data_IF_735002021931
#
_entry.id   IF_735002021931
#
_cell.length_a   1.000
_cell.length_b   1.000
_cell.length_c   1.000
_cell.angle_alpha   90.00
_cell.angle_beta   90.00
_cell.angle_gamma   90.00
#
_symmetry.space_group_name_H-M   'P 1'
#
loop_
_entity.id
_entity.type
_entity.pdbx_description
1 polymer ?
#
# COMPACT_ATOMS: atom_id res chain seq x y z
N UNK A 1 -21.30 12.79 3.88
CA UNK A 1 -22.13 13.82 2.92
C UNK A 1 -21.80 15.03 2.94
N UNK A 2 -22.06 15.56 1.30
CA UNK A 2 -21.44 17.25 1.43
C UNK A 2 -20.05 17.29 0.83
N UNK A 3 -19.50 16.05 0.23
CA UNK A 3 -17.91 16.04 -0.31
C UNK A 3 -18.61 15.33 -1.82
N UNK A 4 -17.67 16.18 -2.88
CA UNK A 4 -17.76 15.49 -4.19
C UNK A 4 -16.72 14.66 -4.22
N UNK A 5 -16.83 13.02 -4.69
CA UNK A 5 -15.87 12.27 -5.09
C UNK A 5 -15.21 13.05 -6.92
N UNK A 6 -14.15 12.87 -7.11
CA UNK A 6 -13.21 13.42 -8.24
C UNK A 6 -12.00 11.90 -8.32
N UNK A 7 -11.95 11.77 -9.45
CA UNK A 7 -11.30 10.97 -9.74
C UNK A 7 -10.16 11.68 -10.69
N UNK A 8 -8.92 11.37 -11.04
CA UNK A 8 -7.73 11.81 -11.65
C UNK A 8 -7.63 11.16 -13.35
N UNK A 9 -7.54 11.39 -14.47
CA UNK A 9 -6.90 10.99 -15.04
C UNK A 9 -5.63 11.24 -15.24
N UNK A 10 -4.54 10.23 -15.12
CA UNK A 10 -3.08 10.33 -14.73
C UNK A 10 -2.67 10.46 -16.68
N UNK A 11 -3.61 10.09 -17.22
CA UNK A 11 -3.14 9.78 -19.00
C UNK A 11 -3.29 11.50 -19.44
N UNK A 12 -4.77 11.96 -19.12
CA UNK A 12 -5.10 13.39 -18.96
C UNK A 12 -3.05 14.85 -18.76
N UNK A 13 -3.02 13.97 -17.52
CA UNK A 13 -2.26 14.74 -16.69
C UNK A 13 -0.85 14.49 -17.50
N UNK A 14 0.00 12.95 -18.51
CA UNK A 14 0.53 13.10 -18.52
C UNK A 14 0.59 13.38 -20.06
N UNK A 15 -0.26 13.54 -20.90
CA UNK A 15 -0.56 14.01 -22.40
C UNK A 15 0.42 15.13 -22.68
N UNK A 16 0.77 15.51 -23.48
CA UNK A 16 1.29 16.65 -23.99
C UNK A 16 2.55 17.12 -22.92
N UNK A 17 2.82 16.51 -22.01
CA UNK A 17 4.62 16.65 -21.28
C UNK A 17 5.72 16.47 -21.56
N UNK A 18 6.49 17.43 -21.89
CA UNK A 18 7.85 16.82 -22.49
C UNK A 18 8.25 16.51 -21.42
N UNK A 19 8.78 16.80 -20.37
CA UNK A 19 9.55 16.76 -19.47
C UNK A 19 8.96 16.36 -18.15
N UNK A 20 9.72 15.33 -17.37
CA UNK A 20 9.11 14.34 -15.94
C UNK A 20 8.43 15.90 -14.75
N UNK A 21 9.03 16.84 -14.48
CA UNK A 21 8.66 18.38 -13.90
C UNK A 21 7.59 18.69 -14.63
N UNK A 22 7.07 18.83 -16.14
CA UNK A 22 5.77 19.47 -15.84
C UNK A 22 4.41 19.22 -15.49
N UNK A 23 4.67 17.04 -15.30
CA UNK A 23 3.70 16.48 -14.88
C UNK A 23 3.48 16.88 -13.35
N UNK A 24 4.59 16.42 -12.88
CA UNK A 24 5.19 17.00 -11.25
C UNK A 24 3.78 18.22 -10.98
N UNK A 25 3.99 19.55 -11.47
CA UNK A 25 3.58 20.81 -11.31
C UNK A 25 2.22 20.58 -11.73
N UNK A 26 2.08 20.05 -12.89
CA UNK A 26 0.31 20.04 -13.12
C UNK A 26 -0.24 18.99 -12.05
N UNK A 27 0.24 18.45 -10.79
CA UNK A 27 -0.03 17.15 -10.40
C UNK A 27 -0.67 18.55 -9.04
N UNK A 28 0.53 18.98 -8.94
CA UNK A 28 0.39 20.09 -6.99
C UNK A 28 -0.15 21.27 -7.54
N UNK A 29 -1.11 21.34 -8.65
CA UNK A 29 -1.64 22.74 -8.92
C UNK A 29 -3.45 21.68 -9.14
N UNK A 30 -3.44 20.64 -9.57
CA UNK A 30 -4.49 19.72 -8.90
C UNK A 30 -4.77 19.51 -7.66
N UNK A 31 -3.84 18.95 -6.67
CA UNK A 31 -3.57 19.07 -5.27
C UNK A 31 -4.37 20.53 -4.39
N UNK A 32 -3.63 21.32 -4.90
CA UNK A 32 -3.81 22.90 -4.51
C UNK A 32 -5.84 23.26 -4.66
N UNK A 33 -5.72 22.97 -5.93
CA UNK A 33 -7.36 23.36 -5.98
C UNK A 33 -8.37 22.49 -5.50
N UNK A 34 -7.76 20.66 -5.38
CA UNK A 34 -8.47 20.69 -4.71
C UNK A 34 -8.21 20.49 -2.95
N UNK A 35 -7.87 21.36 -2.49
CA UNK A 35 -6.96 21.65 -1.41
C UNK A 35 -8.42 23.16 -0.57
N UNK A 36 -8.11 23.68 -2.00
CA UNK A 36 -8.98 25.26 -1.71
C UNK A 36 -11.13 24.61 -1.78
N UNK A 37 -10.89 23.83 -2.86
CA UNK A 37 -12.24 23.79 -2.75
C UNK A 37 -12.51 23.03 -1.22
N UNK A 38 -12.17 22.36 -0.45
CA UNK A 38 -12.01 22.14 0.73
C UNK A 38 -13.25 20.45 0.49
N UNK A 39 -13.89 20.19 -0.15
CA UNK A 39 -15.04 19.78 -0.49
C UNK A 39 -15.00 18.32 -1.32
N UNK A 40 -13.72 18.01 -1.75
CA UNK A 40 -13.57 17.04 -2.64
C UNK A 40 -12.97 15.80 -1.98
N UNK A 41 -12.92 14.65 -2.45
CA UNK A 41 -12.46 13.09 -1.87
C UNK A 41 -11.88 12.73 -3.23
N UNK A 42 -10.54 12.75 -3.21
CA UNK A 42 -9.83 12.28 -4.41
C UNK A 42 -9.76 11.04 -4.76
N UNK A 43 -10.26 9.88 -5.25
CA UNK A 43 -10.65 8.90 -5.78
C UNK A 43 -9.24 8.44 -6.36
N UNK A 44 -8.48 7.30 -6.10
CA UNK A 44 -7.28 6.67 -6.34
C UNK A 44 -7.96 5.57 -6.36
N UNK A 45 -7.57 4.98 -8.19
CA UNK A 45 -7.91 3.46 -8.38
C UNK A 45 -6.99 2.33 -8.90
N UNK A 46 -6.38 1.54 -8.47
CA UNK A 46 -5.50 0.61 -9.39
C UNK A 46 -3.94 0.92 -8.73
N UNK A 47 -2.61 0.23 -9.07
CA UNK A 47 -1.32 1.10 -8.45
C UNK A 47 -0.75 2.25 -9.11
N UNK A 48 -0.41 3.22 -8.41
CA UNK A 48 0.38 4.65 -9.08
C UNK A 48 1.14 4.88 -8.21
N UNK A 49 1.97 5.74 -8.80
CA UNK A 49 2.82 6.77 -7.83
C UNK A 49 2.02 7.97 -7.33
N UNK A 50 1.56 8.46 -5.93
CA UNK A 50 0.56 9.96 -5.77
C UNK A 50 1.39 10.61 -5.79
N UNK A 51 3.09 10.34 -5.63
CA UNK A 51 3.71 11.58 -5.26
C UNK A 51 4.68 11.30 -4.98
N UNK A 52 6.53 12.16 -5.43
CA UNK A 52 7.21 11.18 -5.89
C UNK A 52 7.98 10.32 -4.72
N UNK A 53 8.16 9.36 -5.11
CA UNK A 53 8.48 8.32 -3.55
C UNK A 53 7.39 7.86 -2.77
N UNK A 54 6.27 7.57 -3.20
CA UNK A 54 5.22 7.44 -2.67
C UNK A 54 3.86 6.61 -3.46
N UNK A 55 4.30 5.23 -3.72
CA UNK A 55 3.66 4.38 -4.40
C UNK A 55 2.14 3.67 -3.20
N UNK A 56 1.32 3.29 -4.12
CA UNK A 56 -0.54 3.17 -3.78
C UNK A 56 -0.20 2.04 -4.17
N UNK A 57 -0.24 0.50 -3.72
CA UNK A 57 -0.10 -0.97 -4.56
C UNK A 57 -1.62 -0.92 -4.24
N UNK A 58 -2.17 -2.02 -5.19
CA UNK A 58 -3.71 -2.44 -4.17
C UNK A 58 -3.56 -3.79 -3.80
N UNK A 59 -4.05 -4.07 -2.43
CA UNK A 59 -4.18 -5.10 -1.79
C UNK A 59 -5.43 -5.66 -0.75
N UNK A 60 -6.05 -6.13 -1.79
CA UNK A 60 -7.53 -6.55 -1.56
C UNK A 60 -7.78 -7.42 -0.88
N UNK A 61 -8.95 -7.78 -0.48
CA UNK A 61 -9.28 -8.93 0.43
C UNK A 61 -9.69 -8.56 1.98
N UNK A 62 -9.10 -7.58 2.50
CA UNK A 62 -8.94 -7.10 4.16
C UNK A 62 -10.70 -6.43 3.98
N UNK A 63 -10.41 -5.39 2.78
CA UNK A 63 -11.72 -4.71 2.00
C UNK A 63 -11.42 -4.95 0.30
N UNK A 64 -12.67 -4.76 -0.12
CA UNK A 64 -12.51 -4.39 -1.77
C UNK A 64 -11.17 -3.34 -2.22
N UNK A 65 -11.23 -2.46 -1.36
CA UNK A 65 -10.33 -1.39 -1.54
C UNK A 65 -9.32 -1.30 -0.88
N UNK A 66 -8.85 -2.03 -0.32
CA UNK A 66 -7.41 -2.01 0.24
C UNK A 66 -6.19 -2.31 -0.17
N UNK A 67 -5.29 -1.01 0.17
CA UNK A 67 -4.37 -0.73 -0.46
C UNK A 67 -3.26 -0.63 0.66
N UNK A 68 -1.53 -0.83 0.42
CA UNK A 68 -0.31 -1.10 0.70
C UNK A 68 0.10 0.33 0.04
N UNK A 69 1.39 0.92 0.58
CA UNK A 69 2.03 2.17 0.42
C UNK A 69 3.64 1.67 0.40
N UNK A 70 4.29 2.17 -0.77
CA UNK A 70 5.84 1.42 -0.67
C UNK A 70 6.38 3.00 -0.94
N UNK A 71 6.82 3.39 0.08
CA UNK A 71 8.17 4.55 0.36
C UNK A 71 9.09 4.81 0.38
N UNK A 72 9.27 5.18 -0.99
CA UNK A 72 10.79 5.63 -0.65
C UNK A 72 11.50 6.48 0.51
N UNK A 73 12.52 5.66 1.36
CA UNK A 73 13.21 5.85 2.39
C UNK A 73 15.03 6.46 1.57
N UNK A 74 15.25 7.35 2.41
CA UNK A 74 16.89 7.26 2.42
C UNK A 74 17.44 6.31 2.45
N UNK A 75 17.25 5.04 2.91
CA UNK A 75 18.35 4.17 3.60
C UNK A 75 17.56 3.00 2.56
N UNK A 76 16.69 3.12 1.45
CA UNK A 76 15.71 2.38 0.81
C UNK A 76 14.43 2.32 0.84
N UNK A 77 13.29 1.65 0.62
CA UNK A 77 12.24 1.40 0.65
C UNK A 77 11.36 0.92 2.12
N UNK A 78 10.50 1.04 2.21
CA UNK A 78 9.56 0.44 3.55
C UNK A 78 8.29 0.30 2.42
N UNK A 79 7.89 -0.64 3.12
CA UNK A 79 5.75 -0.84 2.53
C UNK A 79 5.37 -0.98 3.68
N UNK A 80 4.44 -0.05 3.82
CA UNK A 80 2.95 0.19 4.84
C UNK A 80 2.23 -0.96 4.31
N UNK A 81 2.20 -2.00 5.37
CA UNK A 81 1.18 -3.31 4.57
C UNK A 81 -0.12 -2.87 4.80
N UNK A 82 -0.51 -2.30 6.07
CA UNK A 82 -1.75 -1.99 6.33
C UNK A 82 -2.70 -3.09 7.09
N UNK A 83 -3.53 -3.57 6.88
CA UNK A 83 -4.85 -4.36 7.45
C UNK A 83 -4.64 -5.78 6.61
N UNK A 84 -3.52 -6.00 5.38
CA UNK A 84 -3.46 -6.89 4.74
C UNK A 84 -2.49 -8.07 5.17
N UNK A 85 -1.58 -7.87 6.28
CA UNK A 85 -1.59 -8.76 7.09
C UNK A 85 -1.85 -8.24 8.44
N UNK A 86 -2.81 -8.90 9.01
CA UNK A 86 -3.25 -8.55 9.88
C UNK A 86 -3.21 -9.37 11.56
N UNK A 87 -1.71 -9.67 11.68
CA UNK A 87 -0.97 -10.12 13.09
C UNK A 87 0.18 -10.67 12.44
N UNK A 88 0.81 -10.79 14.01
CA UNK A 88 2.59 -11.28 13.50
C UNK A 88 2.65 -12.77 14.00
N UNK A 89 1.81 -13.68 13.77
CA UNK A 89 1.74 -15.16 13.92
C UNK A 89 1.28 -16.05 12.98
N UNK A 90 -0.07 -16.16 13.20
CA UNK A 90 -0.55 -17.06 12.27
C UNK A 90 -0.76 -16.30 10.56
N UNK A 91 -0.83 -14.97 10.34
CA UNK A 91 -0.20 -14.10 9.22
C UNK A 91 0.89 -14.62 8.17
N UNK A 92 1.62 -15.07 9.26
CA UNK A 92 2.78 -14.72 8.97
C UNK A 92 3.24 -16.86 9.02
N UNK A 93 2.62 -17.06 9.66
CA UNK A 93 3.16 -18.99 10.10
C UNK A 93 2.27 -19.75 8.91
N UNK A 94 0.95 -19.37 8.72
CA UNK A 94 -0.12 -19.87 7.77
C UNK A 94 -0.77 -19.03 6.91
N UNK A 95 0.04 -18.24 6.01
CA UNK A 95 -0.69 -16.95 5.66
C UNK A 95 -2.29 -17.14 4.48
N UNK A 96 -2.36 -18.96 4.66
CA UNK A 96 -3.29 -18.92 3.58
C UNK A 96 -4.70 -19.63 4.29
N UNK A 97 -3.85 -19.61 5.47
CA UNK A 97 -5.46 -19.54 6.42
C UNK A 97 -6.46 -18.28 6.43
N UNK A 98 -7.19 -18.57 6.72
CA UNK A 98 -8.70 -17.25 6.43
C UNK A 98 -8.53 -16.52 7.22
N UNK A 99 -8.67 -15.11 7.21
CA UNK A 99 -9.05 -14.23 8.13
C UNK A 99 -10.37 -13.97 8.43
N UNK A 100 -10.54 -13.97 9.92
CA UNK A 100 -11.83 -13.62 10.11
C UNK A 100 -12.40 -12.38 10.09
N UNK A 101 -11.15 -11.63 10.05
CA UNK A 101 -11.14 -9.87 9.82
C UNK A 101 -11.40 -9.83 8.17
N UNK A 102 -11.20 -10.60 7.22
CA UNK A 102 -11.47 -10.44 5.43
C UNK A 102 -12.99 -10.44 5.02
N UNK A 103 -13.31 -9.36 4.69
CA UNK A 103 -14.32 -9.17 3.77
C UNK A 103 -14.48 -10.46 2.36
N UNK A 104 -13.18 -10.95 1.82
CA UNK A 104 -12.82 -11.92 0.91
C UNK A 104 -12.18 -12.64 1.21
N UNK A 105 -12.30 -13.51 1.93
CA UNK A 105 -11.07 -14.65 3.12
C UNK A 105 -10.18 -15.01 1.80
N UNK A 106 -10.93 -15.41 0.48
CA UNK A 106 -9.89 -16.20 -0.65
C UNK A 106 -8.77 -15.07 -0.84
N UNK A 107 -9.43 -13.48 -0.90
CA UNK A 107 -8.29 -12.78 -1.71
C UNK A 107 -8.04 -12.21 -0.43
N UNK A 108 -8.27 -11.76 0.66
CA UNK A 108 -7.44 -11.44 1.48
C UNK A 108 -6.17 -12.48 1.70
N UNK A 109 -6.50 -14.01 1.60
CA UNK A 109 -5.03 -14.75 1.86
C UNK A 109 -3.81 -14.66 0.62
N UNK A 110 -5.01 -15.39 -0.66
CA UNK A 110 -4.22 -14.65 -1.80
C UNK A 110 -3.33 -13.21 -1.80
N UNK A 111 -3.75 -12.23 -1.44
CA UNK A 111 -2.91 -11.00 -1.30
C UNK A 111 -2.01 -11.34 -0.24
N UNK A 112 -2.00 -12.07 0.96
CA UNK A 112 -1.53 -11.45 2.09
C UNK A 112 -0.17 -12.40 1.16
N UNK A 113 -0.71 -13.43 1.05
CA UNK A 113 0.86 -14.36 0.81
C UNK A 113 1.18 -13.62 -0.28
N UNK A 114 0.84 -13.28 -1.32
CA UNK A 114 1.97 -12.73 -2.37
C UNK A 114 2.66 -11.63 -1.96
N UNK A 115 1.90 -10.50 -1.08
CA UNK A 115 2.94 -9.48 -0.29
C UNK A 115 4.17 -10.29 0.54
N UNK A 116 3.67 -11.50 1.42
CA UNK A 116 4.82 -11.68 2.20
C UNK A 116 5.81 -12.43 1.59
N UNK A 117 5.52 -12.95 0.24
CA UNK A 117 6.55 -13.92 -0.48
C UNK A 117 7.35 -12.76 -1.29
N UNK A 118 6.87 -11.47 -1.65
CA UNK A 118 7.53 -10.33 -2.39
C UNK A 118 8.52 -9.50 -1.50
N UNK A 119 8.23 -9.33 0.00
CA UNK A 119 8.91 -8.75 0.98
C UNK A 119 9.51 -9.53 1.92
N UNK A 120 9.59 -10.81 1.54
CA UNK A 120 10.39 -11.60 2.41
C UNK A 120 11.83 -12.23 0.80
N UNK A 121 11.29 -12.15 0.01
CA UNK A 121 12.46 -12.16 -1.22
C UNK A 121 13.25 -10.98 -1.31
N UNK A 122 12.49 -9.73 -1.58
CA UNK A 122 13.25 -8.72 -1.72
C UNK A 122 13.99 -8.19 0.09
N UNK A 123 13.45 -8.21 0.87
CA UNK A 123 14.18 -8.33 2.31
C UNK A 123 13.52 -6.47 2.69
N UNK A 124 12.34 -6.51 1.91
CA UNK A 124 11.96 -4.75 2.40
C UNK A 124 11.28 -4.59 3.33
N UNK A 125 11.67 -3.77 4.83
CA UNK A 125 10.73 -3.95 5.72
C UNK A 125 9.73 -3.21 5.11
N UNK A 126 8.75 -3.90 6.25
CA UNK A 126 7.51 -3.45 6.78
C UNK A 126 6.79 -2.97 7.93
N UNK A 127 5.78 -2.39 7.57
CA UNK A 127 5.02 -1.33 8.69
C UNK A 127 4.05 -2.05 8.53
N UNK A 128 3.44 -2.90 9.84
CA UNK A 128 1.94 -2.79 9.98
C UNK A 128 1.25 -2.28 11.18
N UNK A 129 -0.10 -2.71 10.97
CA UNK A 129 -0.62 -1.64 12.53
C UNK A 129 -0.72 -2.75 13.43
N UNK A 130 -1.15 -4.13 13.25
CA UNK A 130 -1.45 -4.68 14.55
C UNK A 130 -0.08 -6.04 14.39
N UNK A 131 1.24 -5.81 13.92
CA UNK A 131 1.60 -6.17 14.14
C UNK A 131 2.52 -5.94 15.79
N UNK A 132 3.70 -6.94 16.06
CA UNK A 132 4.41 -6.91 17.67
C UNK A 132 5.70 -5.50 17.61
N UNK A 133 5.51 -5.24 18.62
CA UNK A 133 6.87 -4.13 18.82
C UNK A 133 6.80 -3.36 18.32
N UNK A 134 5.42 -2.00 17.95
CA UNK A 134 5.82 -1.36 17.26
C UNK A 134 5.21 -1.46 16.11
N UNK A 135 5.76 -2.53 15.52
CA UNK A 135 4.69 -3.23 13.69
C UNK A 135 6.16 -3.34 12.59
N UNK A 136 7.24 -2.55 13.13
CA UNK A 136 8.25 -2.43 11.95
C UNK A 136 8.93 -3.56 12.02
N UNK A 137 9.48 -4.16 10.92
CA UNK A 137 10.35 -5.43 10.78
C UNK A 137 10.22 -5.98 9.09
N UNK A 138 10.39 -6.85 9.35
CA UNK A 138 10.52 -7.85 8.12
C UNK A 138 9.96 -8.85 7.99
N UNK A 139 9.57 -9.76 6.76
CA UNK A 139 9.64 -11.04 7.13
C UNK A 139 10.64 -11.54 6.37
N UNK A 140 11.05 -12.81 7.21
CA UNK A 140 11.72 -14.03 6.61
C UNK A 140 11.13 -15.50 6.47
N UNK A 141 11.93 -16.11 5.74
CA UNK A 141 11.15 -17.17 4.99
C UNK A 141 11.86 -18.21 6.15
N UNK A 142 10.92 -18.95 6.52
CA UNK A 142 11.16 -19.99 7.39
C UNK A 142 10.41 -21.71 7.40
N UNK A 143 11.49 -22.00 6.54
CA UNK A 143 11.24 -23.74 5.74
C UNK A 143 9.93 -23.22 4.67
N UNK A 144 8.60 -23.76 5.19
CA UNK A 144 7.81 -23.83 4.31
C UNK A 144 6.50 -22.32 4.15
N UNK A 145 7.27 -21.54 5.51
CA UNK A 145 6.31 -20.54 6.15
C UNK A 145 6.81 -19.05 6.39
N UNK A 146 6.34 -17.74 7.00
CA UNK A 146 7.58 -16.38 7.40
C UNK A 146 7.29 -16.58 8.35
N UNK A 147 8.13 -15.94 9.07
CA UNK A 147 8.25 -15.42 10.45
C UNK A 147 8.56 -13.90 9.83
N UNK A 148 7.64 -12.88 10.98
CA UNK A 148 7.81 -11.31 11.13
C UNK A 148 9.25 -11.36 12.55
N UNK A 149 10.63 -10.51 11.97
CA UNK A 149 11.47 -10.35 12.57
C UNK A 149 11.44 -9.05 12.93
N UNK A 150 11.08 -8.27 13.92
CA UNK A 150 11.00 -7.23 14.44
C UNK A 150 12.13 -6.07 14.38
N UNK A 151 12.35 -5.03 13.89
CA UNK A 151 13.16 -3.96 13.58
C UNK A 151 13.37 -3.99 15.22
N UNK A 152 15.16 -3.72 15.27
CA UNK A 152 16.22 -3.59 16.72
C UNK A 152 16.47 -2.00 16.59
#
# INVERSE_FOLDING_TARGET
QGKRIVTLDIGSLVAGTKYRGEFEERLKKVIEELKNAGNCILFIDGEQEIIPGLRAIPSPGHTPGHMSYLVQGADGPVMIVGDAIGNGHIAFEAPQVHSGADQNPDMGAATRMALLDELADAGTPLIGFHLPNGGIGRAERRDDAFVFVPAT
#
